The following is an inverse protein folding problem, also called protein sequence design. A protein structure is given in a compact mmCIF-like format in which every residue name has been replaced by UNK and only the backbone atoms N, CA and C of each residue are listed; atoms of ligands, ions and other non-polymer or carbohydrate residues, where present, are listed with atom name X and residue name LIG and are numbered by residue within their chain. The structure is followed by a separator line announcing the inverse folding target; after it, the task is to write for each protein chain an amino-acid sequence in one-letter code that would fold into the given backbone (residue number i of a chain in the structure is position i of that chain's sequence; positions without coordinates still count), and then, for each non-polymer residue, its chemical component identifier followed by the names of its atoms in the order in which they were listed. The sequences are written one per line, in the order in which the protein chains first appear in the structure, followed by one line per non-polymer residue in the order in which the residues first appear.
data_IF_256180368196
#
_entry.id   IF_256180368196
#
_cell.length_a   1.000
_cell.length_b   1.000
_cell.length_c   1.000
_cell.angle_alpha   90.00
_cell.angle_beta   90.00
_cell.angle_gamma   90.00
#
_symmetry.space_group_name_H-M   'P 1'
#
loop_
_entity.id
_entity.type
_entity.pdbx_description
1 polymer ?
#
# COMPACT_ATOMS: atom_id res chain seq x y z
N UNK A 1 5.99 -21.56 -4.91
CA UNK A 1 4.97 -20.73 -4.26
C UNK A 1 3.61 -20.41 -4.79
N UNK A 2 2.96 -21.73 -4.79
CA UNK A 2 2.05 -21.63 -6.29
C UNK A 2 0.33 -22.09 -5.72
N UNK A 3 0.47 -21.73 -4.19
CA UNK A 3 -1.24 -21.79 -4.15
C UNK A 3 -1.42 -20.42 -3.33
N UNK A 4 -0.09 -19.17 -3.21
CA UNK A 4 -0.05 -17.90 -2.60
C UNK A 4 -0.30 -16.91 -3.79
N UNK A 5 -1.75 -16.18 -3.79
CA UNK A 5 -1.99 -15.36 -4.42
C UNK A 5 -1.39 -14.18 -4.81
N UNK A 6 -1.28 -13.46 -3.42
CA UNK A 6 -0.06 -12.11 -3.61
C UNK A 6 0.34 -11.65 -2.05
N UNK A 7 1.77 -11.32 -2.12
CA UNK A 7 2.37 -11.31 -0.64
C UNK A 7 2.68 -9.78 -0.32
N UNK A 8 2.19 -9.70 1.42
CA UNK A 8 2.70 -8.66 1.75
C UNK A 8 4.31 -9.02 2.30
N UNK A 9 5.45 -7.85 2.05
CA UNK A 9 6.91 -7.72 2.61
C UNK A 9 6.84 -6.85 4.05
N UNK A 10 7.29 -7.20 5.26
CA UNK A 10 7.41 -6.19 6.05
C UNK A 10 7.09 -6.22 7.79
N UNK A 11 5.50 -6.64 7.76
CA UNK A 11 4.95 -6.87 8.96
C UNK A 11 6.09 -7.93 9.68
N UNK A 12 7.08 -7.83 10.95
CA UNK A 12 7.44 -8.00 11.61
C UNK A 12 8.42 -8.67 11.47
N UNK A 13 9.28 -8.42 10.42
CA UNK A 13 10.76 -8.73 9.63
C UNK A 13 11.94 -8.84 10.48
N UNK A 14 11.74 -7.37 11.19
CA UNK A 14 13.46 -7.20 11.51
C UNK A 14 14.39 -7.28 9.98
N UNK A 15 15.24 -6.07 10.60
CA UNK A 15 16.50 -5.86 9.75
C UNK A 15 17.43 -6.61 9.84
N UNK A 16 18.34 -7.17 10.49
CA UNK A 16 19.21 -8.29 10.69
C UNK A 16 19.06 -9.44 9.81
N UNK A 17 18.60 -10.55 10.03
CA UNK A 17 18.69 -11.51 9.76
C UNK A 17 17.88 -12.43 8.32
N UNK A 18 16.45 -11.78 8.42
CA UNK A 18 16.15 -12.02 7.14
C UNK A 18 15.94 -11.41 5.64
N UNK A 19 17.39 -10.35 5.67
CA UNK A 19 17.50 -9.75 4.59
C UNK A 19 17.62 -10.66 3.02
N UNK A 20 18.31 -11.15 3.21
CA UNK A 20 18.87 -12.52 2.32
C UNK A 20 17.68 -12.98 1.65
N UNK A 21 16.87 -13.79 2.70
CA UNK A 21 15.51 -14.25 2.40
C UNK A 21 14.59 -13.81 1.51
N UNK A 22 14.25 -12.52 2.15
CA UNK A 22 13.55 -11.02 1.80
C UNK A 22 13.60 -11.19 0.52
N UNK A 23 15.15 -10.54 -0.11
CA UNK A 23 15.15 -10.13 -1.54
C UNK A 23 15.23 -11.76 -2.27
N UNK A 24 15.61 -12.63 -1.96
CA UNK A 24 15.12 -13.53 -3.32
C UNK A 24 13.51 -14.46 -3.03
N UNK A 25 13.15 -13.95 -2.49
CA UNK A 25 11.19 -13.88 -2.13
C UNK A 25 10.44 -13.30 -3.16
N UNK A 26 11.36 -11.50 -2.97
CA UNK A 26 10.62 -10.47 -3.95
C UNK A 26 11.38 -11.09 -5.29
N UNK A 27 12.29 -11.27 -5.76
CA UNK A 27 13.06 -11.77 -6.52
C UNK A 27 12.17 -12.72 -7.15
N UNK A 28 11.57 -14.14 -6.40
CA UNK A 28 11.22 -15.05 -7.08
C UNK A 28 9.55 -14.62 -7.22
N UNK A 29 9.19 -13.79 -7.06
CA UNK A 29 7.90 -13.07 -6.61
C UNK A 29 7.49 -12.54 -8.13
N UNK A 30 8.64 -11.49 -8.60
CA UNK A 30 8.94 -10.62 -9.61
C UNK A 30 9.19 -11.81 -10.82
N UNK A 31 10.11 -13.08 -10.72
CA UNK A 31 9.67 -13.63 -12.01
C UNK A 31 8.74 -14.65 -11.92
N UNK A 32 7.82 -14.78 -11.28
CA UNK A 32 6.43 -15.43 -10.82
C UNK A 32 5.17 -14.33 -11.34
N UNK A 33 5.43 -13.06 -11.76
CA UNK A 33 4.38 -11.94 -11.59
C UNK A 33 3.26 -11.99 -10.59
N UNK A 34 3.63 -12.01 -9.50
CA UNK A 34 2.81 -12.38 -8.06
C UNK A 34 2.21 -10.71 -7.93
N UNK A 35 1.47 -10.32 -7.40
CA UNK A 35 1.50 -9.20 -6.73
C UNK A 35 2.19 -9.07 -5.51
N UNK A 36 2.83 -7.97 -5.28
CA UNK A 36 3.40 -8.22 -3.89
C UNK A 36 2.95 -6.13 -3.24
N UNK A 37 2.93 -6.62 -1.94
CA UNK A 37 2.95 -5.44 -0.74
C UNK A 37 4.09 -5.06 -0.30
N UNK A 38 5.08 -4.13 -0.63
CA UNK A 38 6.07 -3.55 0.31
C UNK A 38 6.09 -2.32 1.53
N UNK A 39 5.88 -2.99 3.18
CA UNK A 39 5.56 -1.81 4.45
C UNK A 39 6.84 -1.96 4.97
N UNK A 40 6.78 -0.84 5.81
CA UNK A 40 7.42 -1.45 6.75
C UNK A 40 9.34 -1.47 7.21
N UNK A 41 9.53 -2.51 7.86
CA UNK A 41 10.76 -3.32 7.18
C UNK A 41 11.65 -3.64 6.03
N UNK A 42 10.65 -4.10 4.92
CA UNK A 42 10.89 -3.91 4.22
C UNK A 42 10.86 -3.27 3.18
N UNK A 43 10.36 -2.22 3.32
CA UNK A 43 10.78 -0.77 2.50
C UNK A 43 12.35 -0.30 2.89
N UNK A 44 12.91 -0.56 3.92
CA UNK A 44 14.15 -0.16 4.34
C UNK A 44 15.22 -1.27 3.09
N UNK A 45 15.08 -2.21 3.62
CA UNK A 45 15.99 -2.92 2.24
C UNK A 45 15.36 -2.79 1.28
N UNK A 46 14.45 -2.56 0.34
CA UNK A 46 13.95 -1.94 -0.62
C UNK A 46 15.09 -0.44 -0.76
N UNK A 47 14.64 0.45 0.26
CA UNK A 47 15.33 1.66 0.20
C UNK A 47 17.27 0.93 0.23
N UNK A 48 18.20 0.30 0.66
CA UNK A 48 19.31 -0.29 0.59
C UNK A 48 19.83 -0.30 -0.91
N UNK A 49 18.38 -1.37 -2.04
CA UNK A 49 18.71 -1.52 -3.11
C UNK A 49 17.62 -0.95 -3.91
N UNK A 50 16.77 -0.32 -4.24
CA UNK A 50 16.17 0.11 -5.23
C UNK A 50 15.26 -0.78 -6.24
N UNK A 51 16.85 -1.37 -6.62
CA UNK A 51 16.83 -2.13 -8.16
C UNK A 51 16.21 -3.44 -7.81
N UNK A 52 15.87 -3.58 -6.89
CA UNK A 52 15.21 -4.95 -6.46
C UNK A 52 13.23 -5.33 -7.13
N UNK A 53 13.10 -4.09 -7.15
CA UNK A 53 11.97 -4.12 -7.56
C UNK A 53 11.61 -2.96 -8.56
N UNK A 54 12.88 -2.65 -9.67
CA UNK A 54 12.83 -1.95 -10.60
C UNK A 54 11.94 -2.14 -11.54
N UNK A 55 11.08 -1.69 -12.35
CA UNK A 55 10.40 -2.22 -13.37
C UNK A 55 9.03 -3.21 -13.05
N UNK A 56 8.60 -3.26 -11.83
CA UNK A 56 7.96 -4.05 -11.28
C UNK A 56 6.50 -4.20 -10.73
N UNK A 57 5.32 -3.54 -12.18
CA UNK A 57 4.61 -2.74 -11.61
C UNK A 57 3.53 -3.67 -11.46
N UNK A 58 3.51 -4.54 -11.02
CA UNK A 58 2.49 -5.15 -9.59
C UNK A 58 2.89 -4.57 -8.26
N UNK A 59 3.91 -3.81 -7.81
CA UNK A 59 4.21 -3.74 -6.83
C UNK A 59 3.46 -2.29 -6.43
N UNK A 60 3.23 -2.27 -4.99
CA UNK A 60 3.26 -1.12 -3.94
C UNK A 60 3.42 -1.24 -2.84
N UNK A 61 4.66 -0.32 -2.77
CA UNK A 61 4.87 0.28 -1.49
C UNK A 61 4.15 1.57 -0.65
N UNK A 62 4.39 1.23 0.42
CA UNK A 62 3.09 2.24 1.83
C UNK A 62 4.72 2.78 2.69
N UNK A 63 5.03 3.84 2.05
CA UNK A 63 5.98 4.90 2.61
C UNK A 63 5.59 5.62 3.83
N UNK A 64 5.54 6.01 5.13
CA UNK A 64 4.82 7.44 5.47
C UNK A 64 6.05 8.46 4.82
N UNK A 65 5.91 9.44 5.94
CA UNK A 65 6.96 10.47 5.50
C UNK A 65 8.44 10.36 5.52
N UNK A 66 8.82 9.39 6.70
CA UNK A 66 10.03 9.57 6.70
C UNK A 66 10.73 8.79 6.20
N UNK A 67 9.95 7.50 5.63
CA UNK A 67 10.69 6.29 5.03
C UNK A 67 10.16 6.47 3.44
N UNK A 68 9.71 7.48 2.87
CA UNK A 68 9.35 8.23 1.58
C UNK A 68 10.52 8.72 1.12
N UNK A 69 11.18 10.21 2.47
CA UNK A 69 12.25 10.77 2.52
C UNK A 69 13.47 10.27 2.07
N UNK A 70 13.77 8.83 2.87
CA UNK A 70 14.79 7.68 2.62
C UNK A 70 14.68 7.20 1.09
N UNK A 71 13.82 6.50 0.75
CA UNK A 71 13.39 6.16 -0.63
C UNK A 71 13.58 6.81 -1.41
N UNK A 72 13.30 8.40 -1.44
CA UNK A 72 13.37 9.35 -2.79
C UNK A 72 14.94 9.87 -2.87
N UNK A 73 15.60 9.91 -1.58
CA UNK A 73 16.89 10.17 -0.99
C UNK A 73 17.89 8.85 -1.97
N UNK A 74 17.70 7.71 -1.64
CA UNK A 74 18.23 6.88 -2.24
C UNK A 74 17.88 6.61 -4.06
N UNK A 75 17.39 6.97 -4.74
CA UNK A 75 17.12 7.26 -5.82
C UNK A 75 17.59 7.94 -6.89
N UNK A 76 17.27 9.40 -5.91
CA UNK A 76 17.50 10.80 -6.91
C UNK A 76 18.53 11.42 -6.25
N UNK A 77 19.75 11.32 -4.79
CA UNK A 77 20.37 12.03 -4.03
C UNK A 77 20.23 13.46 -3.83
N UNK A 78 18.79 13.26 -3.34
CA UNK A 78 18.38 14.58 -3.25
C UNK A 78 17.14 14.42 -2.18
N UNK A 79 16.59 15.83 -2.00
CA UNK A 79 15.48 15.72 -0.50
C UNK A 79 14.19 16.45 -1.63
N UNK A 80 13.18 15.36 -1.22
CA UNK A 80 11.52 15.80 -2.50
C UNK A 80 11.27 17.09 -1.79
N UNK A 81 10.79 17.89 -2.83
CA UNK A 81 10.19 19.52 -2.49
C UNK A 81 8.78 19.36 -2.44
N UNK A 82 8.13 19.33 -3.52
CA UNK A 82 6.85 18.83 -3.36
C UNK A 82 6.46 17.73 -3.61
N UNK A 83 5.40 17.03 -2.29
CA UNK A 83 5.09 15.47 -1.52
C UNK A 83 4.56 15.01 -3.16
N UNK A 84 3.57 15.79 -3.98
CA UNK A 84 2.64 15.09 -5.15
C UNK A 84 3.61 14.44 -5.96
N UNK A 85 4.15 15.73 -6.48
CA UNK A 85 5.21 15.31 -7.69
C UNK A 85 6.31 14.38 -7.34
N UNK A 86 6.86 14.63 -6.46
CA UNK A 86 8.11 13.83 -5.59
C UNK A 86 7.85 12.50 -5.58
N UNK A 87 5.81 11.83 -5.00
CA UNK A 87 5.44 10.52 -5.03
C UNK A 87 5.30 10.32 -6.74
N UNK A 88 4.95 11.41 -7.62
CA UNK A 88 4.96 10.70 -8.98
C UNK A 88 6.32 10.51 -9.76
N UNK A 89 7.47 11.35 -9.49
CA UNK A 89 8.52 11.02 -10.25
C UNK A 89 9.19 9.87 -9.56
N UNK A 90 8.68 9.56 -8.38
CA UNK A 90 9.97 8.47 -7.87
C UNK A 90 8.95 6.88 -8.19
N UNK A 91 7.06 7.08 -8.11
CA UNK A 91 6.78 6.08 -8.78
C UNK A 91 7.03 5.77 -10.25
N UNK A 92 7.60 6.91 -10.97
CA UNK A 92 7.58 6.63 -12.57
C UNK A 92 9.11 6.03 -12.58
N UNK A 93 10.06 6.43 -12.06
CA UNK A 93 11.40 5.82 -11.86
C UNK A 93 11.58 4.86 -11.21
N UNK A 94 11.17 4.19 -10.73
CA UNK A 94 10.73 2.65 -9.91
C UNK A 94 10.19 2.15 -10.90
N UNK A 95 9.48 2.41 -11.51
CA UNK A 95 8.22 1.73 -12.67
C UNK A 95 6.96 0.69 -11.52
N UNK A 96 6.75 1.74 -10.60
CA UNK A 96 6.22 1.07 -9.19
C UNK A 96 4.70 1.58 -8.94
N UNK A 97 4.26 1.14 -8.15
CA UNK A 97 3.19 2.15 -7.42
C UNK A 97 3.46 2.25 -6.09
N UNK A 98 3.26 3.51 -5.64
CA UNK A 98 3.62 4.60 -4.48
C UNK A 98 2.06 5.31 -3.48
N UNK A 99 2.33 4.42 -2.05
CA UNK A 99 1.35 5.10 -1.53
C UNK A 99 1.64 5.84 -0.38
N UNK A 100 2.26 7.26 -0.62
CA UNK A 100 2.61 7.81 0.04
C UNK A 100 1.78 8.50 1.77
N UNK A 101 1.80 7.62 2.97
CA UNK A 101 0.69 7.60 3.48
C UNK A 101 1.13 9.12 4.78
N UNK A 102 -0.48 9.76 4.85
CA UNK A 102 -0.30 11.18 5.15
C UNK A 102 -1.26 11.34 6.27
N UNK A 103 -1.68 12.76 5.98
CA UNK A 103 -3.33 12.75 6.37
C UNK A 103 -3.55 13.10 5.07
N UNK A 104 -3.54 12.78 3.91
CA UNK A 104 -4.42 12.33 2.88
C UNK A 104 -3.15 11.35 2.42
N UNK A 105 -3.84 9.80 1.83
CA UNK A 105 -2.84 9.28 1.04
C UNK A 105 -2.50 9.32 -0.54
N UNK A 106 -1.19 10.04 -0.70
CA UNK A 106 -1.16 10.43 -2.61
C UNK A 106 -0.82 9.20 -2.53
N UNK A 107 -1.30 8.54 -3.68
CA UNK A 107 -1.41 7.45 -4.54
C UNK A 107 -0.96 7.74 -5.99
N UNK A 108 0.09 7.11 -6.51
CA UNK A 108 0.88 7.50 -7.99
C UNK A 108 1.50 6.34 -8.16
N UNK A 109 1.35 5.89 -9.86
CA UNK A 109 2.29 4.99 -10.39
C UNK A 109 2.93 5.46 -11.57
N UNK A 110 3.24 6.92 -11.15
CA UNK A 110 4.24 7.71 -12.29
C UNK A 110 3.32 8.60 -13.13
N UNK A 111 1.91 7.47 -13.90
CA UNK A 111 1.29 8.38 -14.93
C UNK A 111 0.26 8.69 -14.54
N UNK A 112 -0.34 7.76 -13.79
CA UNK A 112 -1.58 8.18 -12.85
C UNK A 112 -1.66 8.60 -11.33
N UNK A 113 -1.96 9.89 -10.63
CA UNK A 113 -1.76 10.40 -9.23
C UNK A 113 -3.41 10.23 -8.89
N UNK A 114 -3.15 10.26 -7.62
CA UNK A 114 -5.21 10.40 -7.05
C UNK A 114 -4.69 10.44 -5.84
N UNK A 115 -5.34 10.81 -5.06
CA UNK A 115 -5.67 11.09 -3.44
C UNK A 115 -6.87 10.79 -2.79
N UNK A 116 -6.04 9.64 -1.57
CA UNK A 116 -7.17 9.31 -0.62
C UNK A 116 -7.56 10.21 0.22
N UNK A 117 -8.34 11.16 0.22
CA UNK A 117 -9.00 12.33 1.25
C UNK A 117 -10.13 11.60 1.86
N UNK A 118 -10.53 10.46 2.26
CA UNK A 118 -11.34 9.70 3.03
C UNK A 118 -10.87 9.79 5.00
N UNK A 119 -11.89 10.55 5.23
CA UNK A 119 -11.54 10.62 6.83
C UNK A 119 -11.30 9.30 7.87
N UNK A 120 -9.76 9.45 8.07
CA UNK A 120 -9.82 8.80 9.37
C UNK A 120 -10.12 8.79 10.49
N UNK A 121 -8.80 8.39 11.69
CA UNK A 121 -9.04 8.75 13.02
C UNK A 121 -8.12 9.60 13.38
N UNK A 122 -8.17 10.49 14.06
CA UNK A 122 -7.25 11.31 15.00
C UNK A 122 -6.16 10.58 15.73
N UNK A 123 -6.39 9.13 16.12
CA UNK A 123 -5.78 7.93 16.83
C UNK A 123 -4.92 7.51 16.23
N UNK A 124 -3.79 7.73 16.36
CA UNK A 124 -2.61 6.52 15.65
C UNK A 124 -2.36 5.32 16.35
N UNK A 125 -2.56 4.54 15.67
CA UNK A 125 -2.26 2.73 16.45
C UNK A 125 -1.10 2.25 16.46
N UNK A 126 -0.74 1.38 16.84
CA UNK A 126 0.46 1.05 16.54
C UNK A 126 -0.02 -0.59 15.82
N UNK A 127 0.15 -0.51 14.63
CA UNK A 127 0.08 -1.53 13.86
C UNK A 127 -1.27 -1.49 12.61
N UNK A 128 -1.70 -0.17 12.90
CA UNK A 128 -2.67 0.08 11.39
C UNK A 128 -2.11 0.53 10.03
N UNK A 129 -0.47 0.11 9.78
CA UNK A 129 0.10 -0.26 8.57
C UNK A 129 -0.14 -1.63 8.13
N UNK A 130 -0.45 -2.39 9.41
CA UNK A 130 -0.24 -4.01 8.69
C UNK A 130 -1.60 -4.44 8.52
N UNK A 131 -2.90 -3.17 8.99
CA UNK A 131 -4.57 -3.41 8.59
C UNK A 131 -4.29 -3.30 7.52
N UNK A 132 -3.36 -1.72 7.11
CA UNK A 132 -3.41 -1.67 4.96
C UNK A 132 -2.70 -2.31 4.37
N UNK A 133 -1.49 -2.79 4.88
CA UNK A 133 -0.80 -3.53 3.77
C UNK A 133 -1.60 -5.11 3.53
N UNK A 134 -2.30 -5.94 4.60
CA UNK A 134 -2.83 -6.93 4.28
C UNK A 134 -4.17 -6.55 3.25
N UNK A 135 -4.61 -5.56 3.70
CA UNK A 135 -5.83 -5.03 2.72
C UNK A 135 -5.19 -4.96 1.32
N UNK A 136 -4.21 -4.50 1.63
CA UNK A 136 -3.59 -3.89 0.15
C UNK A 136 -3.32 -5.32 -0.58
N UNK A 137 -2.76 -6.11 -0.31
CA UNK A 137 -1.92 -7.23 -0.98
C UNK A 137 -3.70 -8.05 -1.40
N UNK A 138 -4.50 -8.16 -0.61
CA UNK A 138 -5.97 -8.69 -1.23
C UNK A 138 -6.31 -7.96 -2.71
N UNK A 139 -6.85 -6.93 -2.42
CA UNK A 139 -7.34 -5.49 -3.53
C UNK A 139 -6.00 -5.68 -4.54
N UNK A 140 -5.27 -5.94 -4.28
CA UNK A 140 -3.71 -5.82 -5.30
C UNK A 140 -4.17 -7.39 -6.28
N UNK A 141 -4.48 -8.45 -5.76
CA UNK A 141 -4.57 -9.58 -6.28
C UNK A 141 -6.18 -9.45 -7.37
N UNK A 142 -7.03 -8.86 -6.49
CA UNK A 142 -8.51 -9.02 -7.02
C UNK A 142 -8.64 -7.82 -8.00
N UNK A 143 -7.94 -6.64 -8.31
CA UNK A 143 -7.81 -5.53 -9.20
C UNK A 143 -6.60 -6.38 -10.56
N UNK A 144 -5.98 -7.32 -10.59
CA UNK A 144 -4.83 -7.61 -11.00
C UNK A 144 -6.18 -8.91 -12.04
N UNK A 145 -6.77 -9.53 -10.89
CA UNK A 145 -7.47 -10.41 -11.80
C UNK A 145 -8.83 -9.72 -12.34
N UNK A 146 -9.45 -8.53 -12.24
CA UNK A 146 -10.48 -8.17 -13.21
C UNK A 146 -9.23 -7.45 -14.21
N UNK A 147 -8.45 -7.01 -14.14
CA UNK A 147 -7.97 -6.27 -15.12
C UNK A 147 -7.46 -7.16 -16.62
N UNK A 148 -7.07 -8.55 -15.94
CA UNK A 148 -6.75 -8.96 -16.84
C UNK A 148 -8.26 -9.69 -17.38
N UNK A 149 -9.47 -9.44 -16.76
CA UNK A 149 -10.98 -9.94 -17.85
C UNK A 149 -11.01 -8.76 -18.03
N UNK A 150 -10.49 -7.75 -18.41
CA UNK A 150 -11.44 -6.25 -18.54
C UNK A 150 -10.22 -4.97 -18.65
N UNK A 151 -9.84 -5.35 -19.86
CA UNK A 151 -8.20 -4.10 -19.61
C UNK A 151 -9.02 -2.72 -19.91
N UNK A 152 -10.66 -2.26 -20.32
CA UNK A 152 -10.92 -0.91 -20.53
C UNK A 152 -10.98 -0.29 -19.37
N UNK A 153 -10.38 -0.87 -17.36
CA UNK A 153 -10.36 -0.04 -16.57
C UNK A 153 -10.14 1.36 -16.51
N UNK A 154 -11.21 2.54 -16.16
CA UNK A 154 -10.15 3.65 -16.07
C UNK A 154 -8.96 3.74 -15.40
N UNK A 155 -8.55 3.02 -14.37
CA UNK A 155 -7.47 2.94 -13.45
C UNK A 155 -6.66 1.64 -13.36
N UNK A 156 -5.37 1.51 -13.63
CA UNK A 156 -4.49 0.50 -13.44
C UNK A 156 -5.08 -0.41 -11.94
N UNK A 157 -4.67 -1.47 -12.12
CA UNK A 157 -5.12 -2.42 -10.99
C UNK A 157 -4.19 -1.95 -9.74
N UNK A 158 -3.03 -1.39 -9.63
CA UNK A 158 -2.14 -1.04 -8.31
C UNK A 158 -3.04 0.28 -8.15
N UNK A 159 -3.15 1.17 -8.96
CA UNK A 159 -3.86 2.20 -8.07
C UNK A 159 -5.42 2.31 -8.09
N UNK A 160 -6.23 1.02 -8.53
CA UNK A 160 -7.51 0.83 -7.90
C UNK A 160 -7.63 0.41 -6.16
N UNK A 161 -6.57 -0.57 -6.52
CA UNK A 161 -5.89 -1.52 -5.94
C UNK A 161 -5.45 -0.86 -4.30
N UNK A 162 -4.55 0.31 -4.09
CA UNK A 162 -4.35 0.90 -3.41
C UNK A 162 -5.36 2.05 -3.13
N UNK A 163 -5.95 2.57 -3.61
CA UNK A 163 -6.97 3.46 -3.26
C UNK A 163 -8.17 2.93 -2.66
N UNK A 164 -8.63 1.67 -2.71
CA UNK A 164 -9.69 0.66 -2.00
C UNK A 164 -9.33 0.29 -0.54
N UNK A 165 -7.96 -0.07 -0.50
CA UNK A 165 -7.35 -0.32 0.68
C UNK A 165 -7.06 0.80 1.60
N UNK A 166 -6.71 2.10 0.94
CA UNK A 166 -6.58 3.20 1.84
C UNK A 166 -8.02 4.03 2.34
N UNK A 167 -9.03 3.27 1.46
CA UNK A 167 -10.22 4.19 1.61
C UNK A 167 -10.93 2.86 2.82
N UNK A 168 -10.87 2.02 2.87
CA UNK A 168 -11.17 0.85 3.80
C UNK A 168 -10.59 0.77 5.08
N UNK A 169 -9.45 0.96 5.46
CA UNK A 169 -8.65 1.17 5.92
C UNK A 169 -8.67 2.29 7.31
N UNK A 170 -9.23 3.62 6.59
CA UNK A 170 -9.58 4.77 6.91
C UNK A 170 -10.27 4.71 7.56
N UNK A 171 -11.69 4.28 6.50
CA UNK A 171 -13.25 3.75 7.26
C UNK A 171 -13.47 2.89 8.14
N UNK A 172 -12.15 1.84 8.53
CA UNK A 172 -12.15 1.12 9.27
C UNK A 172 -11.88 1.48 10.99
N UNK A 173 -10.79 2.65 10.79
CA UNK A 173 -10.32 3.18 11.53
C UNK A 173 -11.26 4.15 12.73
N UNK A 174 -12.05 5.31 11.50
CA UNK A 174 -13.28 6.47 12.12
C UNK A 174 -14.23 5.08 12.45
N UNK A 175 -14.97 4.71 11.99
CA UNK A 175 -15.55 3.53 12.71
C UNK A 175 -15.38 3.37 14.03
N UNK A 176 -13.91 2.34 14.62
CA UNK A 176 -13.22 2.10 15.60
C UNK A 176 -13.60 3.28 16.24
N UNK A 177 -13.26 4.69 15.93
CA UNK A 177 -12.62 5.33 16.93
C UNK A 177 -13.89 6.12 17.39
N UNK A 178 -14.72 6.13 16.55
CA UNK A 178 -16.31 6.84 17.26
C UNK A 178 -16.65 5.72 18.23
N UNK A 179 -16.19 4.26 18.41
CA UNK A 179 -16.71 3.51 19.46
C UNK A 179 -16.19 4.12 20.72
N UNK A 180 -14.57 3.96 20.74
CA UNK A 180 -13.79 3.89 21.64
C UNK A 180 -12.53 5.70 21.99
N UNK A 181 -12.89 6.20 21.07
CA UNK A 181 -12.40 7.29 20.77
C UNK A 181 -10.55 7.19 21.41
N UNK A 182 -9.83 8.13 22.42
CA UNK A 182 -8.68 7.93 22.28
C UNK A 182 -8.02 7.04 23.18
N UNK A 183 -9.25 5.61 23.81
CA UNK A 183 -8.43 4.76 23.97
C UNK A 183 -8.46 3.45 22.96
N UNK A 184 -8.52 3.68 21.74
CA UNK A 184 -8.76 2.83 20.57
C UNK A 184 -7.58 2.49 20.37
N UNK A 185 -7.23 1.13 20.14
CA UNK A 185 -6.24 0.24 19.79
C UNK A 185 -6.34 0.02 18.29
N UNK A 186 -5.38 -0.90 17.71
CA UNK A 186 -5.88 -1.19 16.37
C UNK A 186 -6.45 -2.59 16.21
N UNK A 187 -6.54 -3.80 17.49
CA UNK A 187 -7.37 -4.88 16.76
C UNK A 187 -8.71 -4.69 17.13
N UNK A 188 -9.21 -3.40 17.47
CA UNK A 188 -10.85 -2.72 17.55
C UNK A 188 -10.84 -2.08 16.34
N UNK A 189 -10.02 -2.73 14.89
CA UNK A 189 -10.70 -1.68 13.98
C UNK A 189 -10.92 -3.35 12.73
N UNK A 190 -10.95 -4.49 14.09
CA UNK A 190 -10.75 -5.40 12.99
C UNK A 190 -12.07 -5.48 12.30
N UNK A 191 -12.80 -5.54 13.87
CA UNK A 191 -14.28 -5.57 13.52
C UNK A 191 -14.65 -4.81 12.91
N UNK A 192 -14.44 -3.82 12.51
CA UNK A 192 -14.94 -2.96 11.26
C UNK A 192 -14.83 -3.00 9.66
N UNK A 193 -14.26 -4.08 9.70
CA UNK A 193 -13.61 -4.48 8.25
C UNK A 193 -14.69 -4.37 7.23
N UNK A 194 -15.70 -5.49 7.30
CA UNK A 194 -17.38 -5.61 6.77
C UNK A 194 -18.09 -4.52 6.82
N UNK A 195 -18.05 -3.80 7.81
CA UNK A 195 -19.35 -2.67 7.95
C UNK A 195 -18.37 -1.81 6.96
N UNK A 196 -17.31 -1.25 6.80
CA UNK A 196 -16.26 -0.58 6.45
C UNK A 196 -16.50 -0.90 4.31
N UNK A 197 -16.73 -1.92 4.56
CA UNK A 197 -16.66 -2.77 3.37
C UNK A 197 -17.50 -2.22 2.57
N UNK A 198 -18.55 -2.76 3.05
CA UNK A 198 -20.40 -2.46 2.85
C UNK A 198 -20.63 -1.28 2.32
N UNK A 199 -19.95 -0.63 3.18
CA UNK A 199 -20.23 1.38 3.21
C UNK A 199 -19.77 1.66 1.86
N UNK A 200 -18.68 1.27 1.42
CA UNK A 200 -17.76 1.64 0.73
C UNK A 200 -18.08 1.45 -0.85
N UNK A 201 -18.37 -0.04 -0.78
CA UNK A 201 -18.03 -0.91 -1.81
C UNK A 201 -19.19 -1.72 -2.69
N UNK A 202 -20.52 -2.34 -1.21
CA UNK A 202 -21.94 -2.66 -1.71
C UNK A 202 -22.82 -1.90 -2.46
N UNK A 203 -23.18 -2.20 -3.47
CA UNK A 203 -24.04 -1.85 -4.14
C UNK A 203 -25.08 -1.38 -3.48
N UNK A 204 -25.32 0.26 -3.22
CA UNK A 204 -26.50 0.53 -2.70
C UNK A 204 -27.57 -0.19 -2.78
N UNK A 205 -28.21 -1.09 -2.41
CA UNK A 205 -29.71 -1.43 -3.10
C UNK A 205 -30.63 -0.49 -3.56
N UNK A 206 -30.46 -0.25 -5.10
CA UNK A 206 -31.35 1.07 -5.49
C UNK A 206 -32.22 1.85 -4.82
N UNK A 207 -31.33 3.21 -4.38
CA UNK A 207 -32.10 3.97 -4.10
C UNK A 207 -33.14 4.89 -5.74
#
# INVERSE_FOLDING_TARGET
MDRVHAITFGPGLGLTENVENTTKLIDYCKHSNKPIVIDADALHIVTQNPSLIEGYDKTILTPNTVEFSRLYYSVFSSQPYDTKDATRSLAEKLGVTIVHKGPTDIISNGQTTVQCVDQGSPRRCGGQGDVLSGTMSVFNYWFHQINDNNPNLLFTATIGAAFAACSLTRRCSQLAYTKYGRSMITTQMLPEIHNAFEQLFAKTPNA
#
